data_IF_282266423081
#
_entry.id   IF_282266423081
#
_cell.length_a   1.000
_cell.length_b   1.000
_cell.length_c   1.000
_cell.angle_alpha   90.00
_cell.angle_beta   90.00
_cell.angle_gamma   90.00
#
_symmetry.space_group_name_H-M   'P 1'
#
loop_
_entity.id
_entity.type
_entity.pdbx_description
1 polymer ?
#
# COMPACT_ATOMS: atom_id res chain seq x y z
N UNK A 1 -5.74 -11.33 -34.95
CA UNK A 1 -7.43 -11.67 -34.53
C UNK A 1 -7.82 -11.08 -33.50
N UNK A 2 -8.51 -9.73 -33.23
CA UNK A 2 -9.21 -9.53 -31.87
C UNK A 2 -9.82 -10.72 -31.42
N UNK A 3 -9.88 -11.35 -30.22
CA UNK A 3 -10.38 -12.21 -29.62
C UNK A 3 -11.19 -11.19 -28.94
N UNK A 4 -12.69 -11.39 -29.11
CA UNK A 4 -13.76 -10.69 -28.36
C UNK A 4 -13.87 -10.62 -27.16
N UNK A 5 -13.82 -9.70 -26.22
CA UNK A 5 -14.03 -10.07 -25.10
C UNK A 5 -15.27 -11.14 -24.52
N UNK A 6 -15.21 -12.50 -24.08
CA UNK A 6 -16.58 -13.01 -23.98
C UNK A 6 -17.29 -12.02 -23.36
N UNK A 7 -18.49 -12.04 -23.48
CA UNK A 7 -19.88 -11.76 -22.90
C UNK A 7 -19.46 -12.32 -20.89
N UNK A 8 -19.80 -10.89 -20.06
CA UNK A 8 -19.69 -10.94 -18.44
C UNK A 8 -20.68 -12.35 -18.32
N UNK A 9 -21.67 -11.90 -19.05
CA UNK A 9 -23.04 -13.60 -19.00
C UNK A 9 -22.71 -14.80 -19.26
N UNK A 10 -21.48 -14.60 -20.02
CA UNK A 10 -20.46 -16.09 -20.36
C UNK A 10 -19.59 -16.74 -19.35
N UNK A 11 -19.05 -15.97 -18.06
CA UNK A 11 -17.94 -15.97 -17.27
C UNK A 11 -18.43 -16.72 -15.61
N UNK A 12 -18.14 -17.61 -15.45
CA UNK A 12 -18.17 -18.45 -14.09
C UNK A 12 -17.91 -17.51 -13.66
N UNK A 13 -18.89 -16.38 -12.65
CA UNK A 13 -18.48 -15.89 -11.22
C UNK A 13 -18.98 -16.88 -10.16
N UNK A 14 -17.92 -16.99 -9.24
CA UNK A 14 -18.08 -17.61 -7.59
C UNK A 14 -19.08 -16.65 -7.00
N UNK A 15 -20.60 -17.41 -6.51
CA UNK A 15 -20.83 -16.76 -5.34
C UNK A 15 -20.31 -16.54 -4.56
N UNK A 16 -20.55 -14.88 -3.82
CA UNK A 16 -19.96 -14.79 -2.41
C UNK A 16 -19.47 -16.07 -1.03
N UNK A 17 -18.36 -15.93 -1.00
CA UNK A 17 -17.97 -17.34 -0.13
C UNK A 17 -17.95 -18.10 -1.18
N UNK A 18 -17.76 -18.73 -2.26
CA UNK A 18 -17.59 -19.67 -3.15
C UNK A 18 -16.28 -19.94 -3.14
N UNK A 19 -15.10 -21.39 -3.10
CA UNK A 19 -13.97 -20.91 -3.81
C UNK A 19 -14.40 -22.43 -4.87
N UNK A 20 -14.22 -21.76 -6.47
CA UNK A 20 -14.64 -21.94 -7.84
C UNK A 20 -12.80 -23.06 -8.08
N UNK A 21 -12.65 -23.86 -8.90
CA UNK A 21 -11.30 -24.34 -9.40
C UNK A 21 -12.19 -24.64 -11.25
N UNK A 22 -11.13 -24.44 -11.81
CA UNK A 22 -11.22 -24.71 -13.49
C UNK A 22 -10.76 -26.08 -14.23
N UNK A 23 -11.29 -26.25 -15.01
CA UNK A 23 -10.33 -27.83 -15.27
C UNK A 23 -8.79 -27.82 -15.41
N UNK A 24 -7.91 -26.65 -14.96
CA UNK A 24 -6.96 -26.07 -15.57
C UNK A 24 -6.25 -26.83 -13.64
N UNK A 25 -7.31 -26.95 -12.65
CA UNK A 25 -7.09 -27.04 -11.65
C UNK A 25 -6.69 -25.63 -10.83
N UNK A 26 -6.82 -24.48 -11.32
CA UNK A 26 -6.53 -23.30 -11.03
C UNK A 26 -7.54 -22.87 -10.43
N UNK A 27 -7.53 -22.09 -9.23
CA UNK A 27 -8.66 -21.31 -8.40
C UNK A 27 -9.35 -19.96 -9.29
N UNK A 28 -10.41 -19.71 -9.72
CA UNK A 28 -11.15 -18.65 -10.34
C UNK A 28 -11.05 -17.48 -9.53
N UNK A 29 -10.85 -16.70 -9.90
CA UNK A 29 -11.17 -15.14 -9.50
C UNK A 29 -12.52 -14.91 -9.31
N UNK A 30 -13.14 -13.68 -8.56
CA UNK A 30 -13.82 -12.65 -8.48
C UNK A 30 -14.39 -12.49 -9.87
N UNK A 31 -13.52 -12.29 -10.75
CA UNK A 31 -13.43 -11.59 -12.17
C UNK A 31 -13.62 -13.17 -13.43
N UNK A 32 -13.72 -14.29 -12.79
CA UNK A 32 -14.04 -15.67 -13.84
C UNK A 32 -12.88 -16.18 -14.62
N UNK A 33 -11.83 -15.34 -14.34
CA UNK A 33 -10.25 -15.76 -14.64
C UNK A 33 -9.49 -16.58 -13.73
N UNK A 34 -9.04 -17.76 -14.41
CA UNK A 34 -8.32 -18.31 -13.59
C UNK A 34 -6.89 -17.35 -13.16
N UNK A 35 -6.39 -17.80 -11.83
CA UNK A 35 -5.52 -17.26 -10.42
C UNK A 35 -4.76 -17.65 -10.96
N UNK A 36 -3.44 -17.15 -11.59
CA UNK A 36 -2.20 -17.34 -12.01
C UNK A 36 -1.46 -17.59 -10.83
N UNK A 37 -0.49 -17.88 -10.56
CA UNK A 37 0.69 -17.39 -9.32
C UNK A 37 1.20 -15.82 -9.01
N UNK A 38 0.89 -15.25 -10.12
CA UNK A 38 1.03 -13.99 -10.35
C UNK A 38 0.00 -13.20 -10.11
N UNK A 39 -0.82 -13.40 -10.78
CA UNK A 39 -2.03 -12.87 -10.06
C UNK A 39 -2.53 -13.46 -8.33
N UNK A 40 -2.48 -14.44 -8.14
CA UNK A 40 -2.05 -14.72 -6.82
C UNK A 40 -0.95 -14.12 -6.32
N UNK A 41 0.08 -13.52 -6.02
CA UNK A 41 1.02 -12.93 -5.68
C UNK A 41 0.09 -11.47 -5.62
N UNK A 42 -0.36 -10.42 -6.41
CA UNK A 42 -0.71 -9.66 -6.47
C UNK A 42 -1.77 -9.08 -5.47
N UNK A 43 -2.94 -10.05 -5.22
CA UNK A 43 -4.06 -10.40 -4.76
C UNK A 43 -3.42 -10.27 -3.10
N UNK A 44 -2.31 -10.88 -2.67
CA UNK A 44 -1.52 -11.33 -1.66
C UNK A 44 -0.89 -9.26 -1.17
N UNK A 45 -0.37 -9.42 -2.02
CA UNK A 45 0.42 -7.98 -2.15
C UNK A 45 -0.43 -6.95 -1.70
N UNK A 46 -1.49 -6.71 -2.06
CA UNK A 46 -2.67 -5.72 -2.04
C UNK A 46 -2.94 -6.00 -0.94
N UNK A 47 -3.47 -7.18 -0.32
CA UNK A 47 -3.91 -7.15 1.16
C UNK A 47 -2.60 -6.68 2.36
N UNK A 48 -1.55 -6.96 1.65
CA UNK A 48 0.00 -7.02 2.81
C UNK A 48 -0.04 -5.24 3.14
N UNK A 49 -0.13 -4.00 1.86
CA UNK A 49 -0.14 -3.02 1.38
C UNK A 49 -1.61 -2.49 2.66
N UNK A 50 -2.69 -3.10 2.26
CA UNK A 50 -3.65 -2.70 2.80
C UNK A 50 -3.62 -2.81 4.52
N UNK A 51 -2.96 -3.51 4.92
CA UNK A 51 -3.12 -3.87 6.56
C UNK A 51 -1.77 -2.95 6.82
N UNK A 52 -0.61 -2.41 6.08
CA UNK A 52 0.13 -1.46 6.27
C UNK A 52 -0.13 -0.19 6.58
N UNK A 53 -0.79 0.12 5.60
CA UNK A 53 -2.24 1.04 5.40
C UNK A 53 -2.42 1.50 6.37
N UNK A 54 -3.00 1.05 7.07
CA UNK A 54 -3.55 0.83 8.80
C UNK A 54 -2.74 1.26 9.62
N UNK A 55 -1.56 0.22 9.92
CA UNK A 55 -0.63 0.11 10.66
C UNK A 55 -0.35 1.46 10.64
N UNK A 56 0.21 2.21 10.05
CA UNK A 56 0.82 3.31 9.33
C UNK A 56 -0.28 4.42 10.24
N UNK A 57 -1.54 4.79 9.50
CA UNK A 57 -2.60 5.46 10.14
C UNK A 57 -2.50 5.41 12.11
N UNK A 58 -2.21 4.66 12.10
CA UNK A 58 -2.26 4.11 13.51
C UNK A 58 -1.24 4.39 14.25
N UNK A 59 0.06 4.04 13.97
CA UNK A 59 1.80 5.11 14.39
C UNK A 59 1.67 6.26 13.88
N UNK A 60 1.55 7.04 13.01
CA UNK A 60 1.36 8.46 13.20
C UNK A 60 0.38 8.78 13.84
N UNK A 61 -0.82 8.61 14.23
CA UNK A 61 -1.59 8.98 15.55
C UNK A 61 0.05 8.83 17.02
N UNK A 62 -0.30 7.74 17.46
CA UNK A 62 1.31 7.75 17.99
C UNK A 62 1.90 8.75 17.96
N UNK A 63 2.53 9.02 17.19
CA UNK A 63 3.86 9.66 17.05
C UNK A 63 3.71 10.99 17.55
N UNK A 64 2.51 12.08 16.70
CA UNK A 64 1.43 13.15 17.30
C UNK A 64 1.11 12.91 19.04
N UNK A 65 1.18 11.50 18.96
CA UNK A 65 0.76 12.17 20.54
C UNK A 65 2.06 11.90 21.40
N UNK A 66 2.81 11.33 20.90
CA UNK A 66 4.16 11.37 22.02
C UNK A 66 4.93 12.93 21.49
N UNK A 67 4.76 13.18 20.63
CA UNK A 67 5.29 14.64 20.25
C UNK A 67 4.73 15.91 20.97
N UNK A 68 3.59 15.27 21.38
CA UNK A 68 2.63 16.48 22.04
C UNK A 68 3.48 16.75 23.69
N UNK A 69 3.44 15.21 24.03
CA UNK A 69 4.02 15.17 25.76
C UNK A 69 6.21 15.53 25.22
N UNK A 70 6.16 15.57 24.24
CA UNK A 70 7.71 16.19 24.50
C UNK A 70 7.93 17.92 24.59
N UNK A 71 8.83 17.50 26.37
CA UNK A 71 8.65 19.19 26.46
C UNK A 71 7.65 19.77 27.32
N UNK A 72 6.75 18.99 28.09
CA UNK A 72 5.85 19.20 28.98
C UNK A 72 6.52 18.75 30.52
N UNK A 73 6.49 19.72 31.25
CA UNK A 73 6.19 19.13 32.74
C UNK A 73 5.73 19.37 33.46
N UNK A 74 5.09 18.62 33.63
CA UNK A 74 3.77 18.35 35.00
C UNK A 74 3.70 19.16 36.11
N UNK A 75 4.13 20.59 36.81
CA UNK A 75 4.35 21.42 37.72
C UNK A 75 2.59 21.28 38.18
N UNK A 76 1.96 21.25 39.59
CA UNK A 76 1.21 21.52 40.36
C UNK A 76 -0.09 22.40 39.73
N UNK A 77 0.84 23.66 39.41
CA UNK A 77 -0.29 24.68 39.12
C UNK A 77 0.41 26.07 37.79
N UNK A 78 1.11 25.35 36.87
CA UNK A 78 1.97 26.26 35.89
C UNK A 78 2.65 25.71 34.87
N UNK A 79 1.98 25.97 34.01
CA UNK A 79 2.13 25.49 32.33
C UNK A 79 3.95 25.88 31.64
N UNK A 80 4.81 25.17 32.24
CA UNK A 80 6.29 25.91 32.03
C UNK A 80 6.35 24.82 31.09
N UNK A 81 6.92 25.51 29.87
CA UNK A 81 7.32 24.70 28.53
C UNK A 81 9.38 25.21 29.08
N UNK A 82 9.96 24.14 28.96
CA UNK A 82 11.48 24.23 28.75
C UNK A 82 11.72 23.54 27.14
N UNK A 83 12.81 23.91 26.87
CA UNK A 83 12.73 23.38 25.26
C UNK A 83 13.29 21.82 25.75
N UNK A 84 12.37 21.08 24.51
CA UNK A 84 12.17 19.86 24.27
C UNK A 84 13.32 19.28 24.26
N UNK A 85 13.61 17.88 24.19
CA UNK A 85 13.98 16.64 23.25
C UNK A 85 14.92 17.55 22.35
N UNK A 86 16.33 17.69 21.75
CA UNK A 86 16.69 17.51 20.42
C UNK A 86 18.17 16.60 20.26
N UNK A 87 17.97 16.44 18.71
CA UNK A 87 18.76 15.30 18.27
C UNK A 87 19.78 15.77 17.32
N UNK A 88 20.58 16.21 17.56
CA UNK A 88 21.77 16.79 16.17
C UNK A 88 21.14 18.20 15.74
N UNK A 89 20.94 18.94 16.76
CA UNK A 89 20.85 20.39 17.31
C UNK A 89 19.00 20.71 16.96
N UNK A 90 18.50 19.47 15.99
CA UNK A 90 16.79 19.58 15.60
C UNK A 90 16.06 19.02 16.97
N UNK A 91 14.88 19.68 17.29
CA UNK A 91 14.26 19.38 17.99
C UNK A 91 13.22 18.15 17.52
N UNK A 92 13.33 17.23 18.53
CA UNK A 92 12.37 15.60 18.30
C UNK A 92 10.84 15.80 18.13
N UNK A 93 10.66 17.05 18.88
CA UNK A 93 8.75 17.06 18.88
C UNK A 93 8.85 17.76 17.37
N UNK A 94 9.46 18.33 16.62
CA UNK A 94 9.16 18.09 15.31
C UNK A 94 9.44 17.88 14.37
N UNK A 95 10.61 17.20 14.59
CA UNK A 95 10.73 15.60 13.93
C UNK A 95 9.86 14.61 13.87
N UNK A 96 9.31 14.35 14.90
CA UNK A 96 8.53 13.07 15.40
C UNK A 96 6.84 13.81 14.58
N UNK A 97 6.79 14.89 14.56
CA UNK A 97 5.58 15.47 13.64
C UNK A 97 5.39 15.45 12.27
N UNK A 98 6.81 15.79 11.41
CA UNK A 98 6.65 15.59 10.52
C UNK A 98 6.53 14.53 9.66
N UNK A 99 7.55 13.16 10.36
CA UNK A 99 7.49 11.77 10.84
C UNK A 99 6.01 11.57 10.32
N UNK A 100 4.90 11.81 11.37
CA UNK A 100 3.81 11.16 11.89
C UNK A 100 3.22 11.60 10.23
N UNK A 101 3.44 12.82 9.91
CA UNK A 101 2.63 13.33 8.72
C UNK A 101 2.85 12.70 7.35
N UNK A 102 4.58 12.38 7.41
CA UNK A 102 4.45 11.36 5.94
C UNK A 102 4.01 10.20 6.46
N UNK A 103 3.95 9.25 7.31
CA UNK A 103 3.68 7.80 8.10
C UNK A 103 2.20 8.02 7.63
N UNK A 104 1.52 9.28 7.90
CA UNK A 104 -0.21 9.27 7.64
C UNK A 104 -0.39 9.25 6.36
N UNK A 105 0.36 10.40 5.64
CA UNK A 105 0.11 9.96 4.34
C UNK A 105 0.41 8.69 3.26
N UNK A 106 1.79 8.06 3.70
CA UNK A 106 1.96 6.75 3.34
C UNK A 106 0.69 5.94 3.32
N UNK A 107 0.35 5.78 4.96
CA UNK A 107 -0.64 4.96 5.40
C UNK A 107 -1.83 5.22 4.51
N UNK A 108 -2.33 6.65 3.82
CA UNK A 108 -3.81 6.98 3.16
C UNK A 108 -3.34 6.06 1.55
N UNK A 109 -1.97 6.19 1.23
CA UNK A 109 -1.97 6.55 -0.37
C UNK A 109 -1.64 4.73 -0.38
N UNK A 110 -1.50 4.07 0.44
CA UNK A 110 -1.24 2.67 0.83
C UNK A 110 -2.99 1.81 1.00
N UNK A 111 -3.73 2.09 1.48
CA UNK A 111 -4.96 2.05 1.62
C UNK A 111 -5.79 2.08 0.31
N UNK A 112 -5.40 3.53 -0.47
CA UNK A 112 -6.06 4.04 -1.77
C UNK A 112 -5.57 2.73 -2.66
N UNK A 113 -4.24 2.55 -2.88
CA UNK A 113 -3.12 1.60 -3.48
C UNK A 113 -4.05 0.50 -3.77
N UNK A 114 -4.12 -0.01 -2.30
CA UNK A 114 -4.59 -1.89 -2.33
C UNK A 114 -6.28 -1.66 -2.85
N UNK A 115 -7.02 -0.87 -2.58
CA UNK A 115 -8.58 -0.91 -3.52
C UNK A 115 -8.51 -0.11 -4.78
N UNK A 116 -7.79 0.32 -5.55
CA UNK A 116 -7.66 0.70 -6.35
C UNK A 116 -7.01 -0.48 -7.45
N UNK A 117 -5.88 -0.90 -6.61
CA UNK A 117 -4.89 -2.04 -7.38
C UNK A 117 -6.33 -3.43 -7.48
N UNK A 118 -7.46 -3.60 -6.97
CA UNK A 118 -8.28 -4.93 -6.79
C UNK A 118 -9.11 -4.05 -7.74
N UNK A 119 -9.58 -2.77 -7.84
CA UNK A 119 -10.31 -2.59 -9.01
C UNK A 119 -9.18 -3.03 -10.49
N UNK A 120 -8.37 -2.82 -10.61
CA UNK A 120 -7.38 -2.78 -11.55
C UNK A 120 -7.31 -4.14 -12.22
N UNK A 121 -6.99 -5.59 -10.62
CA UNK A 121 -6.98 -6.67 -10.82
C UNK A 121 -8.29 -7.70 -11.37
N UNK A 122 -9.91 -7.34 -10.77
CA UNK A 122 -10.57 -7.90 -11.46
C UNK A 122 -11.74 -7.10 -12.17
N UNK A 123 -11.86 -5.74 -11.90
CA UNK A 123 -12.73 -5.08 -12.62
C UNK A 123 -11.73 -3.98 -14.27
N UNK A 124 -11.05 -4.20 -14.61
CA UNK A 124 -10.04 -4.46 -15.45
C UNK A 124 -10.14 -2.49 -15.31
N UNK A 125 -10.18 -2.19 -14.44
CA UNK A 125 -10.44 -0.88 -14.21
C UNK A 125 -8.46 0.26 -14.47
N UNK A 126 -8.85 1.47 -14.89
CA UNK A 126 -7.17 2.09 -15.10
C UNK A 126 -6.44 2.03 -14.38
N UNK A 127 -5.06 1.29 -14.64
CA UNK A 127 -3.83 1.48 -13.69
C UNK A 127 -3.34 2.76 -12.93
N UNK A 128 -4.07 3.97 -14.06
CA UNK A 128 -3.36 4.97 -13.91
C UNK A 128 -3.28 5.94 -12.64
N UNK A 129 -4.29 5.81 -11.46
CA UNK A 129 -4.60 6.10 -10.38
C UNK A 129 -3.81 5.59 -9.36
N UNK A 130 -3.25 4.39 -9.61
CA UNK A 130 -2.21 3.40 -8.70
C UNK A 130 -1.04 4.05 -9.39
N UNK A 131 -0.36 4.13 -10.43
CA UNK A 131 0.46 4.77 -10.74
C UNK A 131 0.98 6.13 -9.99
N UNK A 132 -0.13 6.89 -9.90
CA UNK A 132 -0.09 8.10 -9.24
C UNK A 132 0.23 7.87 -7.94
N UNK A 133 -0.73 7.48 -7.31
CA UNK A 133 -0.51 7.05 -6.21
C UNK A 133 1.12 6.49 -5.57
N UNK A 134 1.85 4.82 -6.22
CA UNK A 134 2.69 4.83 -6.09
C UNK A 134 3.67 6.13 -6.04
N UNK A 135 3.89 6.76 -7.42
CA UNK A 135 5.04 7.64 -7.57
C UNK A 135 4.84 9.01 -6.64
N UNK A 136 3.61 9.03 -5.75
CA UNK A 136 3.57 9.57 -4.70
C UNK A 136 4.03 9.40 -3.79
N UNK A 137 3.98 7.70 -3.22
CA UNK A 137 5.01 7.15 -1.98
C UNK A 137 6.09 6.80 -2.27
N UNK A 138 6.85 6.92 -3.69
CA UNK A 138 8.20 6.71 -4.06
C UNK A 138 8.91 8.05 -3.69
N UNK A 139 8.31 9.24 -4.40
CA UNK A 139 8.72 10.56 -4.27
C UNK A 139 9.02 10.84 -2.83
N UNK A 140 7.67 10.72 -1.92
CA UNK A 140 7.51 10.76 -0.21
C UNK A 140 8.60 10.41 0.45
N UNK A 141 9.14 9.08 0.02
CA UNK A 141 9.81 8.04 0.58
C UNK A 141 11.05 8.83 0.08
N UNK A 142 11.64 8.86 -0.93
CA UNK A 142 13.33 9.51 -1.60
C UNK A 142 13.70 10.83 -0.26
N UNK A 143 12.31 11.75 -0.63
CA UNK A 143 13.06 13.14 0.16
C UNK A 143 12.63 13.18 1.31
N UNK A 144 11.86 12.16 2.01
CA UNK A 144 11.79 12.30 3.98
C UNK A 144 13.58 11.48 4.10
N UNK A 145 13.48 10.03 3.49
CA UNK A 145 15.39 9.81 3.87
C UNK A 145 15.95 11.18 3.14
N UNK A 146 16.48 11.30 2.32
CA UNK A 146 17.05 12.56 2.26
C UNK A 146 17.50 13.22 2.98
N UNK A 147 16.24 14.20 3.43
CA UNK A 147 16.39 15.02 4.37
C UNK A 147 17.00 14.23 5.58
N UNK A 148 16.25 13.12 6.12
CA UNK A 148 16.86 12.60 7.35
C UNK A 148 18.58 11.82 7.41
N UNK A 149 18.73 11.72 6.46
CA UNK A 149 20.44 11.64 5.83
C UNK A 149 21.32 12.75 6.18
N UNK A 150 20.76 13.66 5.36
CA UNK A 150 21.72 14.79 5.89
C UNK A 150 21.42 15.43 6.56
N UNK A 151 20.53 15.81 7.48
CA UNK A 151 20.41 16.19 9.05
C UNK A 151 21.03 15.75 9.95
N UNK A 152 20.20 14.25 10.07
CA UNK A 152 20.47 13.73 11.00
C UNK A 152 21.04 12.50 11.17
N UNK A 153 21.44 11.82 10.00
CA UNK A 153 21.75 10.34 9.68
C UNK A 153 21.54 9.75 10.01
N UNK A 154 19.94 9.33 9.77
CA UNK A 154 19.37 8.71 10.13
C UNK A 154 18.58 8.05 8.94
N UNK A 155 18.27 6.95 8.74
CA UNK A 155 17.07 6.31 7.37
C UNK A 155 16.18 5.50 8.55
N UNK A 156 14.79 6.38 7.69
CA UNK A 156 13.15 6.00 8.43
C UNK A 156 13.15 4.91 7.75
N UNK A 157 12.95 3.53 8.93
CA UNK A 157 11.97 2.36 8.42
C UNK A 157 10.63 2.20 7.71
N UNK A 158 9.83 2.94 8.03
CA UNK A 158 8.80 3.13 7.52
C UNK A 158 8.68 3.48 6.16
N UNK A 159 9.32 4.95 5.52
CA UNK A 159 9.60 4.87 4.17
C UNK A 159 10.28 3.85 3.70
N UNK A 160 11.24 3.30 4.24
CA UNK A 160 11.51 1.97 3.73
C UNK A 160 11.06 0.91 2.77
N UNK A 161 10.47 0.48 4.60
CA UNK A 161 9.30 -0.55 4.00
C UNK A 161 7.86 -0.17 3.17
N UNK A 162 7.95 1.05 2.91
CA UNK A 162 6.85 1.30 1.75
C UNK A 162 7.75 1.82 0.24
N UNK A 163 8.76 1.77 0.51
CA UNK A 163 9.67 1.83 -0.99
C UNK A 163 9.82 0.40 -1.67
N UNK A 164 10.27 -0.38 -0.42
CA UNK A 164 10.70 -1.49 -1.10
C UNK A 164 9.43 -2.79 -1.67
N UNK A 165 7.71 -2.46 -0.62
CA UNK A 165 6.54 -2.94 -1.25
C UNK A 165 6.20 -2.43 -2.62
N UNK A 166 6.76 -0.75 -2.84
CA UNK A 166 6.39 0.08 -4.06
C UNK A 166 7.20 -0.75 -5.06
N UNK A 167 8.29 -0.66 -4.79
CA UNK A 167 8.89 -1.70 -6.20
C UNK A 167 8.01 -3.21 -6.14
N UNK A 168 8.45 -4.16 -5.10
CA UNK A 168 7.81 -4.89 -5.68
C UNK A 168 6.36 -5.09 -6.31
N UNK A 169 5.61 -4.48 -5.78
CA UNK A 169 3.97 -3.99 -6.42
C UNK A 169 4.57 -3.62 -7.82
N UNK A 170 5.40 -2.85 -8.19
CA UNK A 170 5.48 -2.64 -9.63
C UNK A 170 6.21 -4.04 -10.59
N UNK A 171 7.14 -4.59 -9.84
CA UNK A 171 7.67 -5.58 -10.38
C UNK A 171 6.52 -6.93 -11.04
N UNK A 172 5.39 -6.97 -10.13
CA UNK A 172 4.48 -8.00 -10.00
C UNK A 172 3.23 -7.49 -11.05
N UNK A 173 2.96 -6.09 -10.71
CA UNK A 173 1.93 -5.47 -12.03
C UNK A 173 2.49 -5.67 -13.36
N UNK A 174 3.80 -5.43 -13.74
CA UNK A 174 4.63 -5.84 -15.27
C UNK A 174 4.36 -7.17 -15.28
N UNK A 175 4.49 -7.99 -14.95
CA UNK A 175 4.14 -9.68 -14.72
C UNK A 175 2.66 -9.85 -15.37
N UNK A 176 1.96 -9.61 -14.22
CA UNK A 176 0.64 -9.57 -14.62
C UNK A 176 -0.05 -9.27 -15.77
N UNK A 177 0.81 -7.71 -16.04
CA UNK A 177 0.24 -7.45 -17.62
C UNK A 177 0.78 -7.94 -18.52
N UNK A 178 1.83 -9.05 -18.39
CA UNK A 178 2.38 -9.83 -19.52
C UNK A 178 1.68 -11.19 -19.43
N UNK A 179 0.35 -11.28 -18.04
CA UNK A 179 0.20 -13.02 -18.56
C UNK A 179 -1.07 -12.17 -19.26
N UNK A 180 -1.88 -11.06 -18.79
CA UNK A 180 -3.47 -10.84 -19.07
C UNK A 180 -3.91 -11.25 -20.28
N UNK A 181 -2.95 -10.79 -21.30
CA UNK A 181 -3.20 -11.32 -22.75
C UNK A 181 -3.81 -13.07 -23.56
N UNK A 182 -2.91 -13.65 -22.66
CA UNK A 182 -2.81 -15.31 -22.79
C UNK A 182 -4.08 -15.64 -21.49
N UNK A 183 -4.50 -14.92 -20.85
CA UNK A 183 -5.79 -15.57 -19.92
C UNK A 183 -7.09 -15.78 -20.95
N UNK A 184 -7.45 -17.37 -20.62
CA UNK A 184 -8.98 -17.65 -21.52
C UNK A 184 -9.34 -17.75 -20.05
N UNK A 185 -11.12 -17.55 -19.94
CA UNK A 185 -12.14 -17.84 -19.06
C UNK A 185 -12.22 -19.03 -18.82
N UNK A 186 -12.19 -20.03 -17.46
CA UNK A 186 -12.05 -20.99 -17.08
C UNK A 186 -13.33 -21.24 -17.46
N UNK A 187 -13.53 -22.52 -18.29
CA UNK A 187 -14.52 -23.16 -17.99
C UNK A 187 -14.91 -24.19 -16.94
N UNK A 188 -16.21 -24.73 -16.77
CA UNK A 188 -16.05 -25.70 -15.72
C UNK A 188 -16.55 -26.87 -15.82
N UNK A 189 -15.80 -27.58 -15.31
CA UNK A 189 -16.05 -29.32 -15.71
C UNK A 189 -16.70 -29.56 -13.84
N UNK A 190 -17.90 -29.79 -13.91
CA UNK A 190 -18.91 -30.50 -12.87
C UNK A 190 -18.24 -31.57 -12.64
#
# INVERSE_FOLDING_TARGET
>A
MSKRNPKKDDLVIPAEGEVLYGDDGLRIGDDGYPMTPMRTAEHRLLDIILIIGYIFVVVAVVLVVLALFQGQDYDTRDFSMHGGAAYKGLNLALLMRCEALVVFVLGLTSVFISHRGFNWLYDNDSLLAVRRCMLIQVALSFAWNVYLWFNVQLVDPFTGLVFLLSILHWLIIVRVIAERPGLTPSKFSK
#
